data_IF_798690686724
#
_entry.id   IF_798690686724
#
_cell.length_a   1.000
_cell.length_b   1.000
_cell.length_c   1.000
_cell.angle_alpha   90.00
_cell.angle_beta   90.00
_cell.angle_gamma   90.00
#
_symmetry.space_group_name_H-M   'P 1'
#
loop_
_entity.id
_entity.type
_entity.pdbx_description
1 polymer ?
#
# COMPACT_ATOMS: atom_id res chain seq x y z
N UNK A 1 25.13 -26.07 -34.38
CA UNK A 1 24.60 -24.53 -34.94
C UNK A 1 23.65 -24.33 -34.69
N UNK A 2 22.65 -24.65 -35.35
CA UNK A 2 21.01 -24.78 -35.07
C UNK A 2 20.30 -24.84 -33.44
N UNK A 3 20.56 -25.54 -32.95
CA UNK A 3 20.21 -25.41 -31.24
C UNK A 3 20.96 -24.73 -30.57
N UNK A 4 22.11 -23.66 -30.68
CA UNK A 4 22.64 -22.46 -30.07
C UNK A 4 21.63 -20.96 -30.20
N UNK A 5 21.32 -21.39 -31.49
CA UNK A 5 20.66 -20.10 -31.87
C UNK A 5 18.94 -19.66 -31.46
N UNK A 6 18.85 -21.63 -31.21
CA UNK A 6 17.44 -21.29 -30.08
C UNK A 6 17.61 -21.48 -28.86
N UNK A 7 18.31 -21.54 -28.20
CA UNK A 7 18.55 -21.52 -26.95
C UNK A 7 19.14 -20.01 -26.53
N UNK A 8 19.31 -19.24 -27.83
CA UNK A 8 20.07 -17.83 -27.35
C UNK A 8 18.49 -16.67 -27.44
N UNK A 9 17.63 -17.65 -28.78
CA UNK A 9 16.54 -17.12 -28.52
C UNK A 9 15.31 -16.64 -27.75
N UNK A 10 15.15 -17.97 -27.46
CA UNK A 10 14.77 -18.17 -25.60
C UNK A 10 15.46 -17.31 -24.61
N UNK A 11 16.57 -17.41 -24.56
CA UNK A 11 17.26 -17.01 -23.17
C UNK A 11 16.61 -14.94 -23.79
N UNK A 12 16.56 -14.97 -24.47
CA UNK A 12 16.28 -13.41 -24.96
C UNK A 12 14.75 -13.06 -25.18
N UNK A 13 14.10 -14.05 -25.56
CA UNK A 13 12.47 -13.80 -25.19
C UNK A 13 11.76 -14.15 -23.49
N UNK A 14 12.60 -14.95 -22.96
CA UNK A 14 12.20 -14.57 -22.01
C UNK A 14 12.78 -13.34 -20.48
N UNK A 15 13.95 -13.20 -21.56
CA UNK A 15 14.07 -12.14 -20.54
C UNK A 15 13.39 -10.90 -20.86
N UNK A 16 13.51 -10.53 -22.05
CA UNK A 16 12.15 -9.52 -22.55
C UNK A 16 11.00 -9.62 -22.06
N UNK A 17 10.27 -10.81 -22.09
CA UNK A 17 8.65 -11.01 -21.33
C UNK A 17 9.08 -10.33 -19.97
N UNK A 18 10.22 -11.26 -18.80
CA UNK A 18 10.08 -10.54 -17.55
C UNK A 18 10.47 -9.32 -17.26
N UNK A 19 11.15 -8.48 -18.40
CA UNK A 19 10.79 -7.17 -17.74
C UNK A 19 10.07 -6.34 -18.56
N UNK A 20 9.33 -6.71 -19.14
CA UNK A 20 8.01 -6.04 -19.69
C UNK A 20 7.36 -6.38 -18.39
N UNK A 21 6.93 -7.90 -17.79
CA UNK A 21 6.52 -7.66 -16.75
C UNK A 21 6.37 -7.14 -15.10
N UNK A 22 8.03 -6.79 -15.09
CA UNK A 22 8.55 -6.24 -14.27
C UNK A 22 7.70 -4.36 -14.62
N UNK A 23 8.30 -3.88 -15.43
CA UNK A 23 7.90 -3.09 -15.70
C UNK A 23 6.62 -2.40 -16.00
N UNK A 24 5.50 -3.40 -16.24
CA UNK A 24 3.89 -3.11 -16.02
C UNK A 24 3.28 -3.64 -14.73
N UNK A 25 4.45 -4.18 -13.82
CA UNK A 25 3.75 -4.34 -12.75
C UNK A 25 4.44 -3.89 -11.35
N UNK A 26 5.53 -2.96 -11.60
CA UNK A 26 6.44 -2.22 -11.17
C UNK A 26 5.93 -1.25 -9.82
N UNK A 27 4.63 -0.65 -10.07
CA UNK A 27 3.99 -0.11 -9.10
C UNK A 27 2.97 -0.79 -8.61
N UNK A 28 2.45 -1.68 -8.62
CA UNK A 28 1.87 -3.44 -7.53
C UNK A 28 2.79 -3.61 -6.55
N UNK A 29 4.43 -3.76 -7.09
CA UNK A 29 5.21 -4.20 -5.59
C UNK A 29 5.62 -3.18 -5.11
N UNK A 30 5.26 -2.11 -4.41
CA UNK A 30 5.50 -0.99 -3.55
C UNK A 30 4.29 -1.41 -2.69
N UNK A 31 4.91 -1.67 -1.43
CA UNK A 31 3.92 -1.49 -0.24
C UNK A 31 3.75 -0.10 -0.46
N UNK A 32 2.49 0.99 -0.33
CA UNK A 32 2.99 2.17 -0.18
C UNK A 32 2.20 2.36 1.44
N UNK A 33 3.38 2.37 2.38
CA UNK A 33 2.66 2.68 3.98
C UNK A 33 2.94 4.48 3.93
N UNK A 34 1.61 4.65 3.48
CA UNK A 34 1.51 6.42 4.34
C UNK A 34 1.50 6.77 5.21
N UNK A 35 2.62 7.16 5.99
CA UNK A 35 2.78 7.68 7.50
C UNK A 35 2.14 9.39 7.38
N UNK A 36 2.39 9.67 6.21
CA UNK A 36 1.65 10.61 5.91
C UNK A 36 0.35 11.36 6.48
N UNK A 37 -0.32 12.07 7.37
CA UNK A 37 -1.60 12.71 7.90
C UNK A 37 -1.72 13.61 6.63
N UNK A 38 -2.52 13.55 4.87
CA UNK A 38 -2.45 14.41 4.23
C UNK A 38 -3.78 15.65 5.02
N UNK A 39 -4.34 15.36 5.76
CA UNK A 39 -5.30 15.85 6.46
C UNK A 39 -5.93 15.17 7.42
N UNK A 40 -6.49 16.32 8.76
CA UNK A 40 -6.82 16.38 10.33
C UNK A 40 -8.64 16.28 9.61
N UNK A 41 -9.41 16.34 11.00
CA UNK A 41 -10.51 16.07 10.88
C UNK A 41 -10.94 17.86 10.79
N UNK A 42 -9.98 18.53 11.49
CA UNK A 42 -9.70 19.79 11.70
C UNK A 42 -10.26 20.81 10.17
N UNK A 43 -9.70 20.22 9.15
CA UNK A 43 -9.62 20.88 8.04
C UNK A 43 -11.61 21.19 7.46
N UNK A 44 -11.89 20.01 7.94
CA UNK A 44 -13.17 19.95 7.43
C UNK A 44 -14.02 20.79 8.97
N UNK A 45 -13.28 21.40 9.80
CA UNK A 45 -13.52 21.88 11.25
C UNK A 45 -14.51 21.14 12.42
N UNK A 46 -14.19 19.70 12.34
CA UNK A 46 -14.88 18.94 12.99
C UNK A 46 -13.50 18.85 14.21
N UNK A 47 -14.39 18.84 15.72
CA UNK A 47 -13.69 18.72 16.65
C UNK A 47 -13.06 17.16 16.84
N UNK A 48 -11.92 16.80 17.23
CA UNK A 48 -11.57 15.46 17.37
C UNK A 48 -10.37 15.53 18.90
N UNK A 49 -10.34 14.29 19.08
CA UNK A 49 -9.13 13.71 20.11
C UNK A 49 -8.32 12.85 19.36
N UNK A 50 -7.19 12.95 19.32
CA UNK A 50 -6.08 11.63 19.23
C UNK A 50 -5.91 10.82 19.81
N UNK A 51 -5.81 9.41 19.38
CA UNK A 51 -6.62 8.37 20.25
C UNK A 51 -5.28 7.41 19.74
N UNK A 52 -4.91 6.56 20.71
CA UNK A 52 -3.55 5.43 20.70
C UNK A 52 -4.25 3.85 21.08
N UNK A 53 -4.66 2.95 19.81
CA UNK A 53 -5.31 1.80 20.45
C UNK A 53 -4.26 0.64 20.35
N UNK A 54 -4.13 -0.77 20.97
CA UNK A 54 -3.35 -1.48 20.64
C UNK A 54 -4.03 -2.76 20.05
N UNK A 55 -3.92 -2.98 18.91
CA UNK A 55 -4.65 -4.22 18.25
C UNK A 55 -3.79 -5.52 19.05
N UNK A 56 -4.79 -6.59 18.55
CA UNK A 56 -4.69 -7.87 19.78
C UNK A 56 -3.25 -8.41 19.20
N UNK A 57 -2.38 -8.24 17.87
CA UNK A 57 -1.31 -8.94 17.60
C UNK A 57 -0.32 -7.44 18.34
N UNK A 58 -0.68 -7.06 19.04
CA UNK A 58 0.24 -5.71 19.69
C UNK A 58 0.58 -4.97 18.76
N UNK A 59 0.26 -4.54 17.70
CA UNK A 59 0.73 -2.98 16.78
C UNK A 59 -0.28 -1.90 17.36
N UNK A 60 0.42 -0.60 17.29
CA UNK A 60 -0.64 0.39 18.14
C UNK A 60 -0.52 1.35 17.10
N UNK A 61 -1.85 1.10 17.04
CA UNK A 61 -2.54 1.62 15.58
C UNK A 61 -3.04 3.48 16.16
N UNK A 62 -2.74 4.49 15.36
CA UNK A 62 -3.36 5.88 15.88
C UNK A 62 -4.26 6.26 15.11
N UNK A 63 -5.18 7.32 15.90
CA UNK A 63 -6.20 7.75 14.92
C UNK A 63 -6.71 8.52 15.80
N UNK A 64 -7.68 9.70 15.15
CA UNK A 64 -8.54 10.03 15.79
C UNK A 64 -9.81 9.59 16.27
N UNK A 65 -10.38 10.43 17.64
CA UNK A 65 -11.87 9.83 17.93
C UNK A 65 -12.74 11.20 17.69
N UNK A 66 -13.59 11.45 16.35
CA UNK A 66 -14.75 12.55 16.46
C UNK A 66 -15.85 12.48 17.21
N UNK A 67 -16.15 12.96 18.18
CA UNK A 67 -17.28 13.45 19.02
C UNK A 67 -18.45 13.92 17.91
N UNK A 68 -19.88 12.73 17.95
CA UNK A 68 -20.96 13.32 17.36
C UNK A 68 -22.21 12.91 18.66
N UNK A 69 -22.39 13.93 18.74
CA UNK A 69 -23.69 13.79 19.59
C UNK A 69 -24.93 13.26 19.36
N UNK A 70 -25.62 12.40 20.65
CA UNK A 70 -26.13 11.26 20.35
C UNK A 70 -25.39 9.44 20.00
N UNK A 71 -24.24 9.40 19.80
CA UNK A 71 -23.69 8.48 19.11
C UNK A 71 -23.82 7.43 20.27
N UNK A 72 -24.66 6.36 20.46
CA UNK A 72 -24.51 5.36 20.76
C UNK A 72 -24.09 4.12 20.73
N UNK A 73 -22.79 3.72 21.17
CA UNK A 73 -22.03 2.33 21.20
C UNK A 73 -22.68 1.16 21.44
N UNK A 74 -23.32 0.65 20.02
CA UNK A 74 -24.57 -0.71 20.13
C UNK A 74 -23.68 -2.26 20.08
#
# INVERSE_FOLDING_TARGET
MRIFAWIAGIGVALYGLLTLLLYLFQARLIFLPTSMIEATPDVMGLAYEPVRLTAADGVKLSGWFVPADGATLT
#
